data_IF_709708222047
#
_entry.id   IF_709708222047
#
_cell.length_a   1.000
_cell.length_b   1.000
_cell.length_c   1.000
_cell.angle_alpha   90.00
_cell.angle_beta   90.00
_cell.angle_gamma   90.00
#
_symmetry.space_group_name_H-M   'P 1'
#
loop_
_entity.id
_entity.type
_entity.pdbx_description
1 polymer ?
#
# COMPACT_ATOMS: atom_id res chain seq x y z
N UNK A 1 10.32 -13.64 -35.40
CA UNK A 1 9.36 -13.72 -34.14
C UNK A 1 9.48 -11.85 -33.89
N UNK A 2 7.90 -11.38 -33.04
CA UNK A 2 8.08 -9.83 -32.62
C UNK A 2 8.57 -9.67 -31.19
N UNK A 3 9.53 -9.40 -30.99
CA UNK A 3 9.88 -9.25 -29.75
C UNK A 3 9.02 -8.43 -29.33
N UNK A 4 8.37 -8.72 -28.05
CA UNK A 4 6.91 -8.18 -27.47
C UNK A 4 7.43 -6.88 -26.59
N UNK A 5 7.34 -5.65 -27.21
CA UNK A 5 7.80 -4.64 -26.68
C UNK A 5 6.62 -4.42 -24.47
N UNK A 6 7.76 -4.87 -23.83
CA UNK A 6 7.15 -4.71 -22.75
C UNK A 6 6.28 -3.11 -22.35
N UNK A 7 5.33 -2.98 -22.36
CA UNK A 7 4.44 -1.54 -21.60
C UNK A 7 4.71 -1.77 -20.51
N UNK A 8 5.72 -1.08 -19.54
CA UNK A 8 5.67 -0.81 -18.39
C UNK A 8 5.05 0.10 -17.82
N UNK A 9 4.49 1.24 -18.70
CA UNK A 9 3.91 2.23 -18.58
C UNK A 9 2.44 1.39 -18.45
N UNK A 10 2.13 1.02 -18.90
CA UNK A 10 0.83 0.63 -18.78
C UNK A 10 0.83 -0.60 -18.11
N UNK A 11 2.02 -1.51 -17.66
CA UNK A 11 1.56 -2.07 -16.49
C UNK A 11 1.30 -1.05 -14.97
N UNK A 12 2.61 -0.31 -14.77
CA UNK A 12 2.62 0.87 -14.06
C UNK A 12 1.52 1.05 -13.47
N UNK A 13 0.78 2.09 -14.46
CA UNK A 13 -0.86 2.56 -15.01
C UNK A 13 -2.15 1.22 -13.87
N UNK A 14 -1.91 0.06 -14.41
CA UNK A 14 -2.69 -0.91 -14.05
C UNK A 14 -2.68 -0.88 -12.78
N UNK A 15 -1.22 -1.05 -11.66
CA UNK A 15 -0.78 -1.47 -10.51
C UNK A 15 -1.29 -0.45 -10.06
N UNK A 16 -1.41 0.77 -10.05
CA UNK A 16 -1.69 2.02 -9.78
C UNK A 16 -3.13 1.78 -9.33
N UNK A 17 -3.93 1.46 -10.20
CA UNK A 17 -5.82 1.79 -10.49
C UNK A 17 -6.15 0.72 -9.41
N UNK A 18 -5.43 -0.58 -9.48
CA UNK A 18 -5.48 -1.53 -8.13
C UNK A 18 -5.63 -1.09 -7.16
N UNK A 19 -4.49 -0.43 -5.94
CA UNK A 19 -3.90 -0.27 -5.38
C UNK A 19 -5.08 1.14 -5.03
N UNK A 20 -5.31 2.21 -5.63
CA UNK A 20 -6.13 3.18 -5.17
C UNK A 20 -7.56 2.24 -5.65
N UNK A 21 -8.57 1.50 -6.31
CA UNK A 21 -9.07 0.62 -5.72
C UNK A 21 -9.42 0.35 -4.69
N UNK A 22 -8.22 -0.91 -3.89
CA UNK A 22 -8.11 -0.80 -3.04
C UNK A 22 -8.52 -0.02 -1.57
N UNK A 23 -7.60 0.85 -1.27
CA UNK A 23 -7.76 2.32 -0.82
C UNK A 23 -9.49 2.69 -0.34
N UNK A 24 -10.02 3.14 -1.99
CA UNK A 24 -10.89 3.47 -2.02
C UNK A 24 -12.38 2.72 -1.37
N UNK A 25 -11.96 0.89 -1.33
CA UNK A 25 -12.99 0.52 -1.17
C UNK A 25 -12.45 0.21 0.84
N UNK A 26 -11.47 0.26 0.94
CA UNK A 26 -11.12 0.28 2.64
C UNK A 26 -11.82 1.71 3.19
N UNK A 27 -11.50 3.10 2.41
CA UNK A 27 -11.83 3.64 2.74
C UNK A 27 -13.10 4.09 3.11
N UNK A 28 -14.30 3.60 2.32
CA UNK A 28 -15.57 3.12 2.42
C UNK A 28 -15.52 2.62 3.83
N UNK A 29 -15.09 1.74 4.06
CA UNK A 29 -15.54 0.36 5.21
C UNK A 29 -15.07 0.95 6.38
N UNK A 30 -13.85 2.22 6.34
CA UNK A 30 -13.41 2.14 7.88
C UNK A 30 -13.10 3.58 7.47
N UNK A 31 -13.90 4.73 7.14
CA UNK A 31 -13.90 5.94 7.01
C UNK A 31 -12.76 6.15 6.72
N UNK A 32 -12.22 7.82 6.97
CA UNK A 32 -10.51 8.37 7.24
C UNK A 32 -10.12 8.49 8.37
N UNK A 33 -10.22 6.77 9.06
CA UNK A 33 -9.98 6.29 10.33
C UNK A 33 -8.50 6.66 10.47
N UNK A 34 -7.45 6.61 9.41
CA UNK A 34 -5.91 6.59 8.74
C UNK A 34 -5.52 7.89 9.69
N UNK A 35 -6.48 8.85 9.29
CA UNK A 35 -6.17 10.14 9.57
C UNK A 35 -5.66 10.57 11.15
N UNK A 36 -6.56 9.70 11.93
CA UNK A 36 -6.49 10.07 13.31
C UNK A 36 -4.88 9.30 13.70
N UNK A 37 -4.63 8.22 12.86
CA UNK A 37 -3.68 7.29 13.01
C UNK A 37 -2.10 8.36 13.64
N UNK A 38 -1.33 7.95 14.16
CA UNK A 38 0.01 8.39 14.34
C UNK A 38 0.93 8.24 13.15
N UNK A 39 2.17 8.90 12.65
CA UNK A 39 2.86 8.68 11.66
C UNK A 39 3.97 7.29 12.04
N UNK A 40 3.92 7.20 13.52
CA UNK A 40 4.77 5.58 13.94
C UNK A 40 3.82 4.33 13.57
N UNK A 41 2.27 4.83 13.97
CA UNK A 41 1.53 4.13 14.01
C UNK A 41 1.62 3.39 11.96
N UNK A 42 1.20 4.03 11.28
CA UNK A 42 1.59 3.72 9.85
C UNK A 42 3.06 3.14 9.51
N UNK A 43 3.77 3.60 10.08
CA UNK A 43 5.35 2.75 10.26
C UNK A 43 4.94 1.43 10.13
N UNK A 44 4.96 0.98 11.94
CA UNK A 44 4.50 -0.08 12.30
C UNK A 44 3.29 -1.01 11.61
N UNK A 45 2.31 -0.29 10.54
CA UNK A 45 1.49 -1.35 9.62
C UNK A 45 2.48 -1.46 8.59
N UNK A 46 2.97 -0.48 7.91
CA UNK A 46 4.26 -1.04 6.82
C UNK A 46 5.11 -2.25 7.69
N UNK A 47 5.94 -2.47 8.87
CA UNK A 47 6.63 -3.06 8.70
C UNK A 47 5.67 -4.80 9.30
N UNK A 48 4.74 -4.70 9.74
CA UNK A 48 3.68 -6.05 9.79
C UNK A 48 3.36 -6.78 8.35
N UNK A 49 3.19 -5.83 7.65
CA UNK A 49 3.19 -6.31 5.81
C UNK A 49 4.05 -6.96 5.09
N UNK A 50 5.33 -5.89 5.79
CA UNK A 50 6.84 -6.74 5.35
C UNK A 50 7.23 -8.19 5.72
N UNK A 51 6.41 -8.15 7.18
CA UNK A 51 7.32 -9.86 8.27
C UNK A 51 5.85 -10.16 7.32
N UNK A 52 4.91 -10.17 6.97
CA UNK A 52 3.52 -10.94 6.29
C UNK A 52 4.32 -11.46 5.03
N UNK A 53 4.76 -10.26 4.01
CA UNK A 53 5.18 -11.12 2.61
C UNK A 53 6.58 -11.64 3.58
N UNK A 54 7.66 -11.86 3.71
CA UNK A 54 8.67 -12.94 4.40
C UNK A 54 7.81 -13.91 4.81
N UNK A 55 7.22 -13.98 5.52
CA UNK A 55 6.64 -15.43 6.00
C UNK A 55 5.76 -15.93 5.18
N UNK A 56 5.12 -15.28 3.92
CA UNK A 56 4.28 -16.20 2.99
C UNK A 56 5.70 -16.82 1.91
N UNK A 57 6.96 -16.11 1.77
CA UNK A 57 7.79 -16.70 0.51
C UNK A 57 8.35 -17.62 1.41
N UNK A 58 8.33 -17.55 3.11
CA UNK A 58 8.76 -18.56 3.67
C UNK A 58 8.28 -20.05 3.52
N UNK A 59 7.57 -20.23 3.59
CA UNK A 59 6.12 -20.94 3.89
C UNK A 59 6.09 -21.88 2.81
N UNK A 60 6.90 -23.53 3.22
CA UNK A 60 7.15 -24.62 1.89
C UNK A 60 5.43 -24.80 1.51
N UNK A 61 4.39 -24.28 1.96
CA UNK A 61 3.01 -24.91 1.27
C UNK A 61 1.97 -23.51 1.00
N UNK A 62 1.80 -23.80 -0.27
CA UNK A 62 1.05 -22.73 -0.93
C UNK A 62 -0.43 -22.32 0.19
N UNK A 63 -0.35 -20.75 0.41
CA UNK A 63 -1.19 -20.48 0.89
C UNK A 63 -2.46 -20.34 1.08
N UNK A 64 -3.20 -20.99 1.94
CA UNK A 64 -4.60 -21.68 2.16
C UNK A 64 -5.51 -20.51 2.06
N UNK A 65 -5.27 -19.37 1.61
CA UNK A 65 -6.51 -17.98 1.54
C UNK A 65 -5.63 -17.83 0.15
N UNK A 66 -6.23 -17.03 -0.65
CA UNK A 66 -6.10 -16.61 -2.04
C UNK A 66 -5.89 -15.14 -2.17
N UNK A 67 -5.08 -14.62 -0.81
CA UNK A 67 -4.29 -13.61 -0.92
C UNK A 67 -2.85 -13.34 -1.16
N UNK A 68 -2.15 -13.46 -2.16
CA UNK A 68 -1.36 -13.42 -2.41
C UNK A 68 -0.34 -12.09 -1.82
N UNK A 69 0.65 -12.19 -2.07
CA UNK A 69 1.91 -11.28 -1.47
C UNK A 69 1.45 -10.13 -2.33
N UNK A 70 0.84 -9.50 -3.41
CA UNK A 70 0.54 -8.78 -3.99
C UNK A 70 -0.65 -7.87 -3.51
N UNK A 71 -1.60 -8.37 -2.46
CA UNK A 71 -1.93 -7.83 -1.65
C UNK A 71 -1.45 -7.34 -0.55
N UNK A 72 -0.31 -7.41 -0.10
CA UNK A 72 0.43 -7.45 0.97
C UNK A 72 1.44 -5.65 0.44
N UNK A 73 1.12 -6.36 -0.45
CA UNK A 73 2.66 -4.90 -1.57
C UNK A 73 1.73 -3.63 -2.11
N UNK A 74 0.32 -4.14 -2.33
CA UNK A 74 -0.81 -3.12 -2.02
C UNK A 74 -1.23 -2.01 -0.80
N UNK A 75 -1.27 -2.49 -0.01
CA UNK A 75 -1.45 -2.38 1.67
C UNK A 75 -0.27 -1.38 1.72
N UNK A 76 1.06 -1.89 1.22
CA UNK A 76 2.45 -0.95 1.55
C UNK A 76 2.88 0.27 1.33
N UNK A 77 1.91 0.30 0.00
CA UNK A 77 1.96 1.45 -0.99
C UNK A 77 0.97 2.34 -0.46
N UNK A 78 -0.68 2.01 -0.16
CA UNK A 78 -1.12 2.65 0.80
C UNK A 78 -0.84 3.32 1.59
N UNK A 79 -0.36 2.61 2.62
CA UNK A 79 0.48 2.92 4.06
C UNK A 79 1.35 4.39 3.37
N UNK A 80 2.17 4.04 2.39
CA UNK A 80 3.24 4.92 2.41
C UNK A 80 2.34 6.46 1.74
N UNK A 81 0.97 6.42 0.89
CA UNK A 81 0.89 6.95 0.30
C UNK A 81 -0.09 7.90 1.68
N UNK A 82 -0.47 7.48 2.56
CA UNK A 82 -1.07 7.94 4.16
C UNK A 82 -0.28 8.86 4.90
N UNK A 83 0.94 8.39 4.98
CA UNK A 83 1.92 8.41 5.68
C UNK A 83 2.67 10.20 4.86
N UNK A 84 2.64 9.98 3.55
CA UNK A 84 3.16 11.25 2.75
C UNK A 84 2.23 12.30 2.63
N UNK A 85 1.11 12.16 3.05
CA UNK A 85 -0.17 13.06 2.97
C UNK A 85 0.29 13.75 4.32
N UNK A 86 0.26 12.83 5.71
CA UNK A 86 0.42 13.20 6.63
C UNK A 86 1.26 14.07 6.80
N UNK A 87 2.70 13.66 6.36
CA UNK A 87 3.76 14.69 6.49
C UNK A 87 3.89 15.84 5.71
N UNK A 88 3.14 15.65 5.02
CA UNK A 88 3.14 16.78 4.23
C UNK A 88 1.92 18.29 4.76
N UNK A 89 1.05 17.29 5.27
CA UNK A 89 -0.32 18.07 6.11
C UNK A 89 0.38 18.80 7.21
N UNK A 90 1.57 18.05 7.90
CA UNK A 90 2.01 19.30 8.95
C UNK A 90 3.08 20.15 8.56
N UNK A 91 3.59 19.52 7.61
CA UNK A 91 5.06 20.58 6.81
C UNK A 91 4.03 22.15 6.52
N UNK A 92 3.26 21.86 6.16
CA UNK A 92 2.02 22.67 5.49
C UNK A 92 2.03 23.84 7.15
N UNK A 93 0.88 23.06 7.92
CA UNK A 93 0.79 23.81 8.85
C UNK A 93 2.15 24.36 9.78
N UNK A 94 2.90 23.95 9.70
CA UNK A 94 4.61 24.51 10.33
C UNK A 94 4.64 25.94 9.55
N UNK A 95 4.16 25.92 8.53
CA UNK A 95 4.45 27.37 7.57
C UNK A 95 3.91 28.37 7.28
N UNK A 96 2.95 28.01 8.46
CA UNK A 96 1.39 28.90 8.51
C UNK A 96 1.65 29.15 10.10
N UNK A 97 2.22 28.84 10.92
CA UNK A 97 2.77 29.13 12.17
C UNK A 97 3.78 30.35 11.92
#
# INVERSE_FOLDING_TARGET
MKEGKKNTVGEYDKILREVREVMVAKNTDYGDSWRKMRLSSITDQIIVKVCRIRKLEESKEPPKISEGVDAEYRDIINYCIFALIKLREEQERRRNE
#
